data_IF_518756766450
#
_entry.id   IF_518756766450
#
_cell.length_a   1.000
_cell.length_b   1.000
_cell.length_c   1.000
_cell.angle_alpha   90.00
_cell.angle_beta   90.00
_cell.angle_gamma   90.00
#
_symmetry.space_group_name_H-M   'P 1'
#
loop_
_entity.id
_entity.type
_entity.pdbx_description
1 polymer ?
#
# COMPACT_ATOMS: atom_id res chain seq x y z
N UNK A 1 22.05 19.95 5.87
CA UNK A 1 21.18 18.90 6.74
C UNK A 1 19.94 19.33 6.35
N UNK A 2 19.67 18.32 5.23
CA UNK A 2 17.93 18.30 5.06
C UNK A 2 17.44 16.85 5.28
N UNK A 3 17.21 16.87 6.81
CA UNK A 3 16.07 16.07 7.04
C UNK A 3 15.33 16.22 7.48
N UNK A 4 13.80 15.38 7.01
CA UNK A 4 12.64 15.44 7.21
C UNK A 4 10.92 16.29 6.34
N UNK A 5 10.88 15.51 5.15
CA UNK A 5 9.61 15.93 4.27
C UNK A 5 9.11 14.61 5.30
N UNK A 6 8.60 14.75 5.96
CA UNK A 6 7.75 12.77 6.07
C UNK A 6 6.82 12.08 5.18
N UNK A 7 6.52 11.08 5.18
CA UNK A 7 5.79 10.16 4.75
C UNK A 7 4.23 10.60 4.59
N UNK A 8 4.16 11.76 5.32
CA UNK A 8 2.91 12.78 5.25
C UNK A 8 1.93 13.06 4.33
N UNK A 9 2.63 13.29 3.10
CA UNK A 9 1.93 13.83 2.12
C UNK A 9 1.02 12.28 1.21
N UNK A 10 1.61 11.57 1.46
CA UNK A 10 1.31 10.52 0.37
C UNK A 10 0.36 9.71 0.42
N UNK A 11 -0.43 9.62 1.44
CA UNK A 11 -1.93 8.92 1.47
C UNK A 11 -3.40 10.15 1.37
N UNK A 12 -2.61 11.36 1.43
CA UNK A 12 -3.99 12.18 1.63
C UNK A 12 -4.94 12.46 0.46
N UNK A 13 -4.42 12.33 -0.95
CA UNK A 13 -5.32 12.40 -1.83
C UNK A 13 -6.24 10.99 -1.83
N UNK A 14 -5.47 9.99 -1.82
CA UNK A 14 -6.85 8.33 -1.32
C UNK A 14 -7.77 8.77 -0.29
N UNK A 15 -7.67 9.41 0.48
CA UNK A 15 -8.35 9.41 1.86
C UNK A 15 -9.99 10.79 1.42
N UNK A 16 -9.02 11.60 0.36
CA UNK A 16 -9.83 12.73 0.23
C UNK A 16 -10.49 12.81 -0.74
N UNK A 17 -10.26 11.84 -1.76
CA UNK A 17 -11.39 11.51 -2.98
C UNK A 17 -12.62 10.90 -2.70
N UNK A 18 -12.28 9.94 -1.76
CA UNK A 18 -13.73 8.88 -1.34
C UNK A 18 -13.49 8.97 0.36
N UNK A 19 -14.29 8.85 1.01
CA UNK A 19 -14.57 8.65 2.32
C UNK A 19 -14.31 7.08 3.17
N UNK A 20 -13.46 6.77 3.52
CA UNK A 20 -12.53 5.62 3.54
C UNK A 20 -13.06 5.09 4.97
N UNK A 21 -13.53 3.79 5.58
CA UNK A 21 -13.55 4.02 7.28
C UNK A 21 -12.60 3.04 7.90
N UNK A 22 -12.65 1.97 7.40
CA UNK A 22 -11.67 1.23 7.33
C UNK A 22 -10.83 0.20 6.54
N UNK A 23 -9.27 0.52 6.39
CA UNK A 23 -8.30 0.59 5.98
C UNK A 23 -7.30 0.05 7.06
N UNK A 24 -6.76 -1.16 5.81
CA UNK A 24 -5.54 -2.24 6.26
C UNK A 24 -4.61 -2.69 5.89
N UNK A 25 -3.52 -1.59 6.75
CA UNK A 25 -2.00 -2.38 5.62
C UNK A 25 -1.89 -3.75 5.69
N UNK A 26 -1.33 -4.68 4.33
CA UNK A 26 -1.40 -5.44 4.05
C UNK A 26 0.64 -5.65 3.80
N UNK A 27 1.39 -6.15 4.98
CA UNK A 27 2.67 -6.21 5.23
C UNK A 27 3.27 -7.78 4.46
N UNK A 28 4.80 -8.22 4.28
CA UNK A 28 4.99 -9.22 3.82
C UNK A 28 6.07 -9.65 4.94
N UNK A 29 7.61 -9.40 4.97
CA UNK A 29 8.44 -9.75 5.68
C UNK A 29 9.71 -9.29 6.79
N UNK A 30 8.56 -8.49 7.38
CA UNK A 30 9.03 -7.53 8.11
C UNK A 30 9.90 -6.76 8.35
N UNK A 31 10.79 -6.98 6.52
CA UNK A 31 12.16 -5.70 6.51
C UNK A 31 11.87 -4.34 7.39
N UNK A 32 13.08 -3.79 7.41
CA UNK A 32 13.15 -2.46 7.88
C UNK A 32 12.66 -1.28 6.41
N UNK A 33 12.36 -2.00 5.36
CA UNK A 33 11.15 -1.04 4.83
C UNK A 33 9.93 -1.98 4.64
N UNK A 34 9.95 -2.93 5.02
CA UNK A 34 8.16 -2.81 5.63
C UNK A 34 7.82 -2.29 6.55
N UNK A 35 8.56 -1.92 7.58
CA UNK A 35 8.64 -1.30 9.05
C UNK A 35 8.34 0.46 8.68
N UNK A 36 9.21 1.12 7.87
CA UNK A 36 8.92 2.17 7.85
C UNK A 36 7.83 2.78 6.93
N UNK A 37 7.23 1.84 5.91
CA UNK A 37 6.04 2.23 5.21
C UNK A 37 5.07 2.02 5.70
N UNK A 38 4.91 0.84 7.05
CA UNK A 38 3.42 1.27 7.88
C UNK A 38 3.70 2.11 9.05
N UNK A 39 4.92 2.88 9.46
CA UNK A 39 5.03 3.69 9.60
C UNK A 39 4.15 5.00 9.42
N UNK A 40 4.67 4.82 7.66
CA UNK A 40 4.20 6.21 7.33
C UNK A 40 2.56 5.99 7.09
N UNK A 41 2.11 4.91 6.96
CA UNK A 41 0.66 4.39 7.29
C UNK A 41 0.14 4.13 8.40
N UNK A 42 0.30 4.80 9.87
CA UNK A 42 0.24 4.40 10.65
C UNK A 42 0.19 6.36 11.11
N UNK A 43 0.94 7.19 10.39
CA UNK A 43 1.07 8.64 11.12
C UNK A 43 -0.41 9.05 9.81
N UNK A 44 -0.29 8.68 8.52
CA UNK A 44 -1.49 9.23 7.94
C UNK A 44 -3.14 8.76 8.23
N UNK A 45 -3.15 7.35 8.83
CA UNK A 45 -4.21 6.79 9.22
C UNK A 45 -4.35 7.84 11.12
N UNK A 46 -3.36 8.19 11.95
CA UNK A 46 -3.63 9.28 12.80
C UNK A 46 -4.17 10.37 12.57
N UNK A 47 -3.44 10.93 11.60
CA UNK A 47 -3.84 12.65 10.93
C UNK A 47 -5.10 12.83 10.46
N UNK A 48 -6.04 11.54 9.88
CA UNK A 48 -7.22 11.43 10.08
C UNK A 48 -7.77 11.51 10.68
N UNK A 49 -7.83 10.54 11.90
CA UNK A 49 -8.60 10.41 13.11
C UNK A 49 -8.87 8.81 12.97
N UNK A 50 -8.11 7.95 11.90
CA UNK A 50 -8.33 6.78 12.00
C UNK A 50 -7.65 5.80 12.57
N UNK A 51 -7.75 4.34 12.80
CA UNK A 51 -7.19 3.68 13.63
C UNK A 51 -6.19 2.47 12.79
N UNK A 52 -5.01 2.49 12.70
CA UNK A 52 -4.21 1.35 11.73
C UNK A 52 -4.17 0.03 12.07
N UNK A 53 -5.24 -0.30 11.04
CA UNK A 53 -5.17 -1.95 11.38
C UNK A 53 -3.72 -2.78 10.50
N UNK A 54 -3.60 -3.87 10.86
CA UNK A 54 -1.88 -4.18 10.25
C UNK A 54 -2.11 -6.12 9.80
N UNK A 55 -2.10 -6.51 9.00
CA UNK A 55 -1.83 -7.85 8.30
C UNK A 55 -0.56 -8.24 8.18
N UNK A 56 0.46 -8.95 8.98
CA UNK A 56 1.47 -9.30 8.66
C UNK A 56 2.19 -10.57 9.10
N UNK A 57 2.16 -11.56 7.74
CA UNK A 57 2.31 -12.95 7.91
C UNK A 57 3.81 -13.10 8.35
N UNK A 58 4.61 -12.47 7.88
CA UNK A 58 6.16 -12.12 8.11
C UNK A 58 6.84 -13.47 6.83
N UNK A 59 6.30 -13.28 5.57
CA UNK A 59 6.77 -14.08 4.53
C UNK A 59 6.99 -13.12 3.22
N UNK A 60 7.55 -13.69 2.21
CA UNK A 60 8.52 -13.61 0.88
C UNK A 60 7.27 -12.55 0.53
N UNK A 61 7.30 -12.06 0.29
CA UNK A 61 6.33 -11.00 -0.60
C UNK A 61 6.36 -11.33 -2.42
N UNK A 62 4.44 -11.93 -2.44
CA UNK A 62 4.54 -12.68 -4.22
C UNK A 62 2.74 -12.10 -4.37
N UNK A 63 2.50 -12.72 -5.52
CA UNK A 63 1.21 -11.80 -6.12
C UNK A 63 0.22 -12.92 -4.77
N UNK A 64 0.28 -14.55 -4.90
CA UNK A 64 0.17 -15.59 -4.13
C UNK A 64 -0.27 -14.61 -2.90
N UNK A 65 0.61 -14.88 -2.10
CA UNK A 65 0.64 -14.17 -0.66
C UNK A 65 -0.74 -12.94 -0.55
N UNK A 66 -0.30 -12.48 -1.70
CA UNK A 66 -1.63 -10.70 -1.88
C UNK A 66 -2.52 -11.20 -1.73
N UNK A 67 -2.99 -12.29 -2.53
CA UNK A 67 -4.18 -12.90 -2.78
C UNK A 67 -4.66 -13.55 -1.15
N UNK A 68 -3.88 -14.51 -0.65
CA UNK A 68 -4.56 -14.82 0.65
C UNK A 68 -4.72 -13.85 1.36
N UNK A 69 -3.78 -12.86 1.62
CA UNK A 69 -4.08 -12.00 2.87
C UNK A 69 -5.00 -11.28 2.44
N UNK A 70 -5.53 -10.79 1.51
CA UNK A 70 -6.76 -9.88 1.39
C UNK A 70 -8.32 -10.80 1.12
N UNK A 71 -7.98 -11.74 0.87
CA UNK A 71 -9.01 -13.07 1.38
C UNK A 71 -9.10 -12.83 2.69
N UNK A 72 -8.35 -13.21 3.52
CA UNK A 72 -8.09 -13.31 5.23
C UNK A 72 -8.91 -11.96 5.63
N UNK A 73 -8.28 -11.15 4.99
CA UNK A 73 -8.99 -9.54 5.15
C UNK A 73 -10.19 -9.34 4.85
N UNK A 74 -10.86 -9.73 3.73
CA UNK A 74 -12.24 -9.54 3.57
C UNK A 74 -13.36 -10.66 4.71
N UNK A 75 -12.27 -11.84 5.19
CA UNK A 75 -13.20 -12.56 6.09
C UNK A 75 -13.44 -12.03 7.26
N UNK A 76 -11.76 -11.50 7.77
CA UNK A 76 -11.67 -10.63 9.08
C UNK A 76 -12.81 -10.07 9.33
N UNK A 77 -12.79 -8.74 7.98
CA UNK A 77 -13.27 -7.29 8.07
C UNK A 77 -14.02 -7.28 6.84
N UNK A 78 -15.24 -7.32 6.98
CA UNK A 78 -16.70 -8.05 5.82
C UNK A 78 -16.61 -5.96 5.22
N UNK A 79 -16.83 -5.41 6.33
CA UNK A 79 -16.69 -3.88 6.33
C UNK A 79 -15.08 -2.94 5.75
N UNK A 80 -14.24 -3.62 5.74
CA UNK A 80 -12.95 -3.72 5.02
C UNK A 80 -13.20 -2.82 3.58
N UNK A 81 -12.80 -1.44 3.32
CA UNK A 81 -13.21 -0.14 2.15
C UNK A 81 -11.62 0.16 1.68
N UNK A 82 -10.63 -0.53 2.35
CA UNK A 82 -9.60 0.20 1.82
C UNK A 82 -8.34 -0.83 2.31
N UNK A 83 -7.65 -0.96 1.17
CA UNK A 83 -6.08 -1.51 1.98
C UNK A 83 -4.71 -0.85 1.25
N UNK A 84 -3.78 -0.45 1.90
CA UNK A 84 -2.46 -0.57 1.71
C UNK A 84 -1.53 -1.21 1.53
N UNK A 85 -0.88 -1.61 0.41
CA UNK A 85 -0.48 -2.73 0.62
C UNK A 85 1.38 -2.75 0.50
N UNK A 86 2.62 -3.17 0.83
CA UNK A 86 3.62 -2.87 1.22
C UNK A 86 4.46 -2.85 -0.41
N UNK A 87 4.39 -3.21 -1.32
CA UNK A 87 4.84 -3.36 -2.13
C UNK A 87 3.44 -3.88 -3.47
N UNK A 88 4.09 -3.86 -4.38
CA UNK A 88 3.23 -4.57 -5.49
C UNK A 88 2.67 -5.82 -6.30
N UNK A 89 3.52 -6.51 -5.05
CA UNK A 89 3.33 -8.04 -5.49
C UNK A 89 2.32 -8.32 -4.89
N UNK A 90 2.13 -7.59 -3.40
CA UNK A 90 0.72 -7.80 -2.80
C UNK A 90 -0.51 -7.30 -3.32
N UNK A 91 -0.01 -6.37 -3.75
CA UNK A 91 -1.03 -5.22 -4.51
C UNK A 91 -1.50 -5.90 -5.44
N UNK A 92 -0.77 -6.27 -6.36
CA UNK A 92 -1.37 -6.82 -7.68
C UNK A 92 -2.41 -8.37 -7.18
N UNK A 93 -1.70 -9.04 -6.21
CA UNK A 93 -2.47 -10.25 -5.73
C UNK A 93 -4.06 -9.33 -5.23
N UNK A 94 -3.64 -8.43 -4.24
CA UNK A 94 -5.35 -7.88 -3.83
C UNK A 94 -5.97 -7.73 -4.60
N UNK A 95 -5.51 -6.89 -5.91
CA UNK A 95 -6.50 -6.78 -7.00
C UNK A 95 -7.19 -8.35 -7.74
N UNK A 96 -6.20 -8.96 -8.03
CA UNK A 96 -6.45 -9.95 -8.56
C UNK A 96 -7.72 -10.85 -7.93
N UNK A 97 -7.89 -10.66 -6.31
CA UNK A 97 -8.89 -11.46 -5.65
C UNK A 97 -10.09 -10.78 -5.75
N UNK A 98 -9.82 -9.17 -5.48
CA UNK A 98 -11.31 -8.04 -6.03
C UNK A 98 -12.19 -8.46 -6.95
N UNK A 99 -11.02 -8.88 -8.00
CA UNK A 99 -11.59 -9.29 -9.61
C UNK A 99 -12.32 -10.74 -9.47
N UNK A 100 -11.42 -11.86 -8.85
CA UNK A 100 -12.53 -12.94 -8.60
C UNK A 100 -13.69 -13.22 -7.76
N UNK A 101 -13.96 -12.11 -7.02
CA UNK A 101 -14.82 -11.82 -6.07
C UNK A 101 -16.00 -10.62 -6.37
N UNK A 102 -15.36 -10.15 -7.70
CA UNK A 102 -16.13 -8.97 -8.17
C UNK A 102 -16.91 -7.91 -7.57
N UNK A 103 -15.49 -7.46 -6.80
CA UNK A 103 -15.27 -6.49 -6.18
C UNK A 103 -14.87 -5.41 -6.74
N UNK A 104 -15.38 -4.14 -7.02
CA UNK A 104 -15.19 -2.84 -8.04
C UNK A 104 -14.39 -2.40 -6.91
N UNK A 105 -13.31 -1.99 -7.94
CA UNK A 105 -12.15 -1.48 -7.27
C UNK A 105 -12.00 -0.06 -8.47
N UNK A 106 -11.80 1.01 -7.98
CA UNK A 106 -12.10 2.06 -6.33
C UNK A 106 -13.36 1.72 -5.70
N UNK A 107 -14.59 1.42 -6.68
CA UNK A 107 -15.66 2.21 -6.31
C UNK A 107 -16.08 1.06 -4.87
N UNK A 108 -15.94 -0.09 -4.26
CA UNK A 108 -16.14 -0.42 -2.70
C UNK A 108 -15.09 -0.62 -2.47
N UNK A 109 -13.67 -1.21 -3.03
CA UNK A 109 -12.73 -1.35 -1.84
C UNK A 109 -11.48 -0.60 -2.94
N UNK A 110 -10.53 0.38 -1.95
CA UNK A 110 -9.58 1.31 -2.66
C UNK A 110 -8.32 0.12 -2.37
N UNK A 111 -7.43 -0.26 -3.49
CA UNK A 111 -6.33 -0.66 -3.05
C UNK A 111 -5.22 0.22 -3.40
N UNK A 112 -3.88 0.89 -2.55
CA UNK A 112 -2.81 1.66 -2.97
C UNK A 112 -1.36 0.28 -3.19
N UNK A 113 -0.31 0.87 -4.15
CA UNK A 113 0.97 -0.03 -4.06
C UNK A 113 1.93 1.39 -3.66
N UNK A 114 3.27 0.52 -3.70
CA UNK A 114 4.05 1.42 -3.07
C UNK A 114 5.40 1.81 -3.86
N UNK A 115 5.57 1.26 -5.34
CA UNK A 115 6.24 1.69 -6.22
C UNK A 115 5.47 2.14 -7.62
N UNK A 116 4.52 1.86 -7.59
CA UNK A 116 3.96 2.70 -8.83
C UNK A 116 4.81 1.81 -9.96
N UNK A 117 4.68 0.38 -10.03
CA UNK A 117 5.16 -0.49 -11.22
C UNK A 117 3.71 0.00 -12.35
N UNK A 118 4.12 0.07 -13.68
CA UNK A 118 3.77 0.62 -14.61
C UNK A 118 2.37 0.06 -14.94
N UNK A 119 2.19 -1.60 -14.57
CA UNK A 119 1.18 -2.17 -14.66
C UNK A 119 -0.12 -1.25 -14.32
N UNK A 120 -0.34 -0.55 -13.48
CA UNK A 120 -1.13 0.29 -12.87
C UNK A 120 -1.96 1.29 -13.65
N UNK A 121 -1.18 1.52 -15.03
CA UNK A 121 -1.58 2.32 -15.68
C UNK A 121 -2.22 1.81 -16.72
N UNK A 122 -1.70 0.33 -16.66
CA UNK A 122 -2.17 -0.38 -18.06
C UNK A 122 -3.57 -1.46 -17.48
N UNK A 123 -3.77 -1.55 -16.32
CA UNK A 123 -4.88 -2.03 -15.91
C UNK A 123 -5.90 -1.36 -15.56
N UNK A 124 -7.10 -1.78 -16.42
CA UNK A 124 -8.30 -1.00 -16.30
C UNK A 124 -9.14 -1.54 -14.92
N UNK A 125 -9.26 -0.91 -13.76
CA UNK A 125 -8.95 0.46 -13.78
C UNK A 125 -7.96 0.72 -13.34
N UNK A 126 -7.57 1.86 -13.32
CA UNK A 126 -6.08 2.51 -12.94
C UNK A 126 -5.67 2.09 -11.33
N UNK A 127 -4.91 1.50 -10.67
CA UNK A 127 -4.21 1.05 -9.38
C UNK A 127 -3.66 2.70 -9.21
N UNK A 128 -4.58 3.12 -7.90
CA UNK A 128 -3.65 4.42 -7.28
C UNK A 128 -2.13 3.91 -6.52
N UNK A 129 -1.01 4.35 -6.87
CA UNK A 129 0.24 4.40 -6.95
C UNK A 129 1.02 5.37 -5.98
N UNK A 130 1.98 5.27 -5.32
CA UNK A 130 3.09 6.01 -4.55
C UNK A 130 4.57 5.79 -5.64
N UNK A 131 4.81 6.61 -5.59
CA UNK A 131 6.07 7.19 -6.77
C UNK A 131 7.19 7.48 -5.75
N UNK A 132 8.01 5.86 -5.42
CA UNK A 132 8.88 6.88 -4.88
C UNK A 132 10.72 7.73 -5.85
N UNK A 133 11.25 8.32 -5.31
CA UNK A 133 12.41 8.82 -6.45
C UNK A 133 13.49 7.60 -6.53
N UNK A 134 13.77 7.13 -7.54
CA UNK A 134 14.72 6.01 -7.18
C UNK A 134 15.31 6.24 -8.57
N UNK A 135 15.20 7.39 -9.30
CA UNK A 135 16.35 7.57 -9.97
C UNK A 135 17.44 8.69 -10.00
N UNK A 136 17.47 9.28 -8.46
CA UNK A 136 18.24 10.40 -8.08
C UNK A 136 19.06 9.81 -6.95
N UNK A 137 18.83 8.19 -6.71
CA UNK A 137 19.96 7.80 -6.00
C UNK A 137 21.24 7.06 -6.40
N UNK A 138 21.26 7.04 -8.15
CA UNK A 138 22.49 6.32 -8.94
C UNK A 138 23.30 7.15 -9.11
N UNK A 139 23.58 8.76 -9.15
CA UNK A 139 24.03 9.71 -9.15
C UNK A 139 24.84 10.67 -8.48
N UNK A 140 24.89 9.98 -7.05
CA UNK A 140 25.82 10.64 -6.24
C UNK A 140 27.42 9.68 -6.59
N UNK A 141 28.60 9.98 -6.94
CA UNK A 141 29.69 9.78 -6.87
C UNK A 141 29.57 8.88 -5.77
N UNK A 142 30.62 7.87 -5.41
CA UNK A 142 31.20 7.95 -3.92
C UNK A 142 31.87 8.42 -3.36
N UNK A 143 31.36 8.87 -2.40
CA UNK A 143 32.60 9.95 -1.46
C UNK A 143 33.57 8.90 -0.51
N UNK A 144 34.39 8.25 -0.80
CA UNK A 144 35.86 8.08 -0.27
C UNK A 144 36.31 9.11 0.53
N UNK A 145 36.81 8.56 1.89
CA UNK A 145 37.50 9.47 2.85
C UNK A 145 38.16 10.77 2.43
#
# INVERSE_FOLDING_TARGET
>A
MIIGRPLLTWCVPWLEKRVRHKILYLGSKDDTRDEQRYQGYCDAMMLHNLSPLRMNPRAISSIHLGMQLMRDALSANPDLDGVFCTNDDIAMGALLLCRERNLAVPEQISIAGFHGLEIGRQMIPSLASVITPRFDIGRMPPKCC
#
